data_IF_961691615807
#
_entry.id   IF_961691615807
#
_cell.length_a   1.000
_cell.length_b   1.000
_cell.length_c   1.000
_cell.angle_alpha   90.00
_cell.angle_beta   90.00
_cell.angle_gamma   90.00
#
_symmetry.space_group_name_H-M   'P 1'
#
loop_
_entity.id
_entity.type
_entity.pdbx_description
1 polymer ?
#
# COMPACT_ATOMS: atom_id res chain seq x y z
N UNK A 1 1.90 -19.75 -10.79
CA UNK A 1 2.08 -18.62 -11.14
C UNK A 1 1.68 -17.58 -9.90
N UNK A 2 2.56 -16.42 -9.46
CA UNK A 2 2.22 -15.99 -8.38
C UNK A 2 2.20 -14.98 -8.46
N UNK A 3 1.43 -14.23 -7.92
CA UNK A 3 1.03 -12.83 -7.96
C UNK A 3 1.11 -12.27 -6.22
N UNK A 4 2.25 -11.24 -6.32
CA UNK A 4 2.52 -10.99 -5.07
C UNK A 4 1.67 -9.65 -4.61
N UNK A 5 1.92 -8.81 -3.62
CA UNK A 5 0.97 -7.57 -3.53
C UNK A 5 -0.31 -7.60 -4.14
N UNK A 6 -1.24 -8.69 -4.31
CA UNK A 6 -2.34 -8.78 -5.06
C UNK A 6 -3.62 -7.71 -4.91
N UNK A 7 -3.33 -6.92 -3.11
CA UNK A 7 -4.39 -5.97 -3.32
C UNK A 7 -3.91 -4.32 -3.93
N UNK A 8 -2.87 -4.22 -4.68
CA UNK A 8 -2.15 -3.25 -5.19
C UNK A 8 -2.93 -3.53 -6.99
N UNK A 9 -3.23 -4.88 -7.07
CA UNK A 9 -3.60 -5.24 -8.55
C UNK A 9 -4.70 -4.61 -9.39
N UNK A 10 -5.21 -4.06 -10.09
CA UNK A 10 -6.08 -3.47 -10.77
C UNK A 10 -7.37 -4.70 -11.39
N UNK A 11 -8.58 -4.49 -11.52
CA UNK A 11 -9.70 -5.61 -12.12
C UNK A 11 -8.88 -6.00 -13.42
N UNK A 12 -8.73 -5.16 -14.05
CA UNK A 12 -8.08 -5.51 -15.41
C UNK A 12 -6.79 -6.31 -15.58
N UNK A 13 -6.11 -6.02 -14.91
CA UNK A 13 -4.65 -6.72 -14.42
C UNK A 13 -4.83 -8.39 -14.15
N UNK A 14 -5.50 -8.15 -12.77
CA UNK A 14 -6.41 -9.94 -12.84
C UNK A 14 -6.87 -10.57 -13.75
N UNK A 15 -7.69 -9.83 -14.29
CA UNK A 15 -8.44 -10.85 -15.86
C UNK A 15 -7.61 -11.17 -16.77
N UNK A 16 -6.26 -10.16 -17.17
CA UNK A 16 -5.92 -10.75 -18.08
C UNK A 16 -4.55 -11.89 -17.60
N UNK A 17 -4.23 -12.01 -16.23
CA UNK A 17 -3.85 -12.95 -15.43
C UNK A 17 -4.29 -14.21 -15.46
N UNK A 18 -5.76 -14.51 -15.27
CA UNK A 18 -6.69 -15.38 -15.22
C UNK A 18 -6.60 -16.14 -16.46
N UNK A 19 -6.83 -15.09 -17.56
CA UNK A 19 -6.93 -15.35 -18.74
C UNK A 19 -5.60 -15.93 -19.38
N UNK A 20 -4.48 -15.82 -19.10
CA UNK A 20 -3.21 -16.57 -19.30
C UNK A 20 -2.67 -17.65 -18.50
N UNK A 21 -3.57 -17.72 -16.99
CA UNK A 21 -3.07 -18.67 -16.18
C UNK A 21 -4.15 -19.96 -16.72
N UNK A 22 -5.52 -19.58 -17.30
CA UNK A 22 -5.87 -20.67 -17.88
C UNK A 22 -5.65 -21.15 -19.50
N UNK A 23 -4.87 -20.49 -20.21
CA UNK A 23 -4.38 -20.25 -21.53
C UNK A 23 -3.70 -21.40 -21.49
N UNK A 24 -2.19 -21.88 -20.41
CA UNK A 24 -1.51 -22.00 -20.60
C UNK A 24 -1.44 -23.43 -19.46
N UNK A 25 -2.93 -23.52 -18.76
CA UNK A 25 -2.92 -24.15 -17.73
C UNK A 25 -2.28 -24.06 -16.42
N UNK A 26 -2.06 -22.95 -16.08
CA UNK A 26 -1.21 -22.34 -14.84
C UNK A 26 -2.05 -22.56 -13.30
N UNK A 27 -1.48 -22.62 -12.54
CA UNK A 27 -2.30 -21.98 -11.33
C UNK A 27 -1.67 -21.26 -11.18
N UNK A 28 -2.60 -20.21 -10.20
CA UNK A 28 -2.26 -18.67 -9.95
C UNK A 28 -2.93 -18.81 -8.52
N UNK A 29 -1.63 -18.14 -7.93
CA UNK A 29 -1.59 -17.82 -6.68
C UNK A 29 -1.49 -16.60 -6.23
N UNK A 30 -2.60 -15.96 -5.45
CA UNK A 30 -2.47 -14.28 -5.73
C UNK A 30 -2.19 -13.98 -4.11
N UNK A 31 -1.22 -13.24 -3.38
CA UNK A 31 -0.92 -13.03 -1.81
C UNK A 31 -0.70 -11.96 -1.71
N UNK A 32 -0.81 -11.18 -0.87
CA UNK A 32 -1.20 -9.68 -0.36
C UNK A 32 -2.21 -9.58 0.47
N UNK A 33 -1.92 -7.97 0.90
CA UNK A 33 -3.05 -7.90 2.42
C UNK A 33 -4.19 -6.83 1.65
N UNK A 34 -5.47 -6.85 1.91
CA UNK A 34 -6.29 -6.94 1.43
C UNK A 34 -6.75 -5.56 2.07
N UNK A 35 -6.26 -5.09 3.20
CA UNK A 35 -6.39 -3.66 4.28
C UNK A 35 -5.41 -2.49 3.73
N UNK A 36 -4.41 -3.43 3.02
CA UNK A 36 -3.48 -2.07 2.50
C UNK A 36 -4.00 -1.04 1.27
N UNK A 37 -3.42 -0.67 0.59
CA UNK A 37 -3.95 0.71 -0.02
C UNK A 37 -4.22 -0.61 -1.00
N UNK A 38 -5.09 0.21 -1.24
CA UNK A 38 -6.26 -0.20 -2.73
C UNK A 38 -5.39 -0.04 -3.91
N UNK A 39 -5.64 -0.89 -5.52
CA UNK A 39 -5.09 -0.33 -6.72
C UNK A 39 -5.47 1.00 -7.25
N UNK A 40 -4.42 1.39 -8.13
CA UNK A 40 -4.55 3.06 -8.70
C UNK A 40 -5.54 2.60 -9.55
N UNK A 41 -6.41 3.20 -9.66
CA UNK A 41 -7.87 2.88 -10.70
C UNK A 41 -9.00 1.55 -9.86
N UNK A 42 -9.52 1.03 -10.85
CA UNK A 42 -10.41 0.13 -10.38
C UNK A 42 -9.67 -0.62 -9.88
N UNK A 43 -9.63 -1.28 -8.36
CA UNK A 43 -9.32 -2.31 -8.15
C UNK A 43 -10.32 -3.32 -7.10
N UNK A 44 -10.20 -4.15 -6.23
CA UNK A 44 -11.19 -4.53 -4.94
C UNK A 44 -11.21 -5.91 -5.54
N UNK A 45 -10.97 -6.50 -6.62
CA UNK A 45 -10.76 -8.20 -6.92
C UNK A 45 -10.11 -9.41 -5.95
N UNK A 46 -9.08 -8.53 -5.18
CA UNK A 46 -8.66 -9.57 -4.51
C UNK A 46 -9.09 -9.41 -3.12
N UNK A 47 -9.67 -8.28 -2.25
CA UNK A 47 -10.50 -7.91 -1.13
C UNK A 47 -11.65 -9.01 -1.54
N UNK A 48 -12.56 -8.71 -2.69
CA UNK A 48 -13.48 -9.44 -2.80
C UNK A 48 -13.30 -11.29 -2.60
N UNK A 49 -11.94 -11.25 -3.28
CA UNK A 49 -11.78 -12.95 -3.94
C UNK A 49 -11.58 -13.72 -1.99
N UNK A 50 -10.83 -12.87 -1.26
CA UNK A 50 -10.51 -12.88 0.34
C UNK A 50 -11.73 -12.90 0.55
N UNK A 51 -12.72 -12.45 0.43
CA UNK A 51 -14.09 -11.96 1.08
C UNK A 51 -15.47 -13.52 0.72
N UNK A 52 -14.76 -14.27 -1.15
CA UNK A 52 -16.14 -15.22 -1.52
C UNK A 52 -15.32 -16.34 -1.87
N UNK A 53 -13.87 -16.50 -1.71
CA UNK A 53 -13.44 -17.52 -1.50
C UNK A 53 -12.84 -18.25 -0.86
N UNK A 54 -12.38 -19.78 -0.56
CA UNK A 54 -11.26 -20.27 0.37
C UNK A 54 -9.94 -19.89 0.51
N UNK A 55 -9.31 -18.98 1.21
CA UNK A 55 -8.07 -18.35 1.16
C UNK A 55 -7.21 -19.16 2.83
N UNK A 56 -5.83 -18.84 2.67
CA UNK A 56 -5.22 -18.82 4.17
C UNK A 56 -4.89 -17.14 4.71
N UNK A 57 -5.31 -16.80 6.18
CA UNK A 57 -5.09 -15.66 6.37
C UNK A 57 -4.02 -15.84 7.11
N UNK A 58 -3.09 -15.48 7.13
CA UNK A 58 -1.74 -15.01 8.02
C UNK A 58 -2.45 -13.66 8.81
N UNK A 59 -2.10 -14.38 10.43
CA UNK A 59 -2.88 -13.48 11.66
C UNK A 59 -1.59 -12.89 12.75
N UNK A 60 -0.46 -13.66 12.12
CA UNK A 60 0.65 -13.20 13.14
C UNK A 60 2.16 -12.37 12.43
N UNK A 61 1.82 -10.98 12.77
CA UNK A 61 2.83 -9.97 12.47
C UNK A 61 4.38 -10.54 12.90
N UNK A 62 5.29 -10.77 12.57
CA UNK A 62 6.93 -10.81 12.61
C UNK A 62 7.79 -9.89 12.80
N UNK A 63 7.33 -8.89 12.26
CA UNK A 63 8.27 -7.44 11.97
C UNK A 63 8.41 -6.80 13.42
N UNK A 64 7.55 -7.04 14.13
CA UNK A 64 7.04 -5.59 15.60
C UNK A 64 7.83 -6.33 16.94
N UNK A 65 9.24 -5.91 16.84
CA UNK A 65 9.71 -5.74 18.57
C UNK A 65 8.90 -5.71 20.21
N UNK A 66 7.68 -4.93 19.75
CA UNK A 66 6.43 -4.66 20.83
C UNK A 66 5.73 -5.70 20.15
N UNK A 67 5.04 -6.88 20.82
CA UNK A 67 3.59 -7.63 20.70
C UNK A 67 2.90 -6.80 21.05
N UNK A 68 2.50 -5.50 21.95
CA UNK A 68 1.47 -4.52 22.14
C UNK A 68 1.40 -3.89 20.26
N UNK A 69 2.19 -3.41 20.11
CA UNK A 69 2.64 -3.17 18.40
C UNK A 69 1.60 -3.95 17.45
N UNK A 70 2.11 -5.12 17.56
CA UNK A 70 1.41 -5.89 16.69
C UNK A 70 -0.10 -6.21 17.02
N UNK A 71 -0.46 -6.30 18.14
CA UNK A 71 -1.86 -6.59 18.37
C UNK A 71 -2.56 -5.08 17.52
N UNK A 72 -1.90 -4.20 18.11
CA UNK A 72 -2.49 -2.61 17.95
C UNK A 72 -2.90 -2.47 16.13
N UNK A 73 -1.38 -2.71 15.90
CA UNK A 73 -1.39 -2.77 14.00
C UNK A 73 -2.62 -3.45 13.43
N UNK A 74 -3.01 -5.12 13.90
CA UNK A 74 -4.05 -5.60 13.86
C UNK A 74 -5.41 -5.34 14.19
N UNK A 75 -5.54 -4.34 15.22
CA UNK A 75 -7.01 -3.62 15.39
C UNK A 75 -7.18 -2.67 14.71
N UNK A 76 -5.98 -1.77 14.08
CA UNK A 76 -5.95 -0.67 13.40
C UNK A 76 -6.68 -1.45 12.03
N UNK A 77 -5.66 -2.21 11.20
CA UNK A 77 -6.27 -2.96 10.04
C UNK A 77 -7.72 -3.53 10.11
N UNK A 78 -8.04 -3.89 10.69
CA UNK A 78 -9.21 -4.20 10.60
C UNK A 78 -10.66 -3.62 11.29
N UNK A 79 -10.24 -2.07 11.33
CA UNK A 79 -11.01 -0.86 11.79
C UNK A 79 -11.47 -0.66 13.10
N UNK A 80 -10.88 -1.30 14.43
CA UNK A 80 -11.54 -1.12 15.66
C UNK A 80 -10.36 -0.09 15.80
N UNK A 81 -11.57 1.19 16.75
CA UNK A 81 -11.16 2.05 17.32
C UNK A 81 -9.84 2.04 18.00
N UNK A 82 -10.24 0.77 19.36
CA UNK A 82 -9.36 0.74 20.53
C UNK A 82 -7.66 0.78 19.99
N UNK A 83 -7.45 0.50 18.80
CA UNK A 83 -5.84 0.53 18.08
C UNK A 83 -5.58 2.24 18.50
N UNK A 84 -6.35 3.01 18.28
CA UNK A 84 -6.12 4.76 18.70
C UNK A 84 -5.82 4.68 20.20
N UNK A 85 -6.68 4.48 21.35
CA UNK A 85 -6.42 4.77 22.66
C UNK A 85 -4.94 3.16 22.94
N UNK A 86 -4.82 2.55 22.34
CA UNK A 86 -3.51 1.80 22.75
C UNK A 86 -2.21 2.33 22.32
N UNK A 87 -2.47 3.37 21.03
CA UNK A 87 -1.26 3.86 20.42
C UNK A 87 -0.87 5.53 21.36
N UNK A 88 -2.26 5.71 21.84
CA UNK A 88 -1.72 6.72 22.27
C UNK A 88 -1.31 6.48 24.29
N UNK A 89 -1.76 5.27 24.94
CA UNK A 89 -1.40 5.07 26.09
C UNK A 89 0.55 4.55 26.29
N UNK A 90 1.00 4.10 24.69
CA UNK A 90 1.94 3.64 24.77
C UNK A 90 2.74 5.03 23.80
N UNK A 91 2.51 6.31 24.23
CA UNK A 91 2.72 7.47 23.73
C UNK A 91 3.45 7.65 22.09
N UNK A 92 2.66 6.85 21.49
CA UNK A 92 2.86 7.11 19.90
C UNK A 92 2.60 8.08 18.72
N UNK A 93 1.22 8.48 19.72
CA UNK A 93 0.35 9.60 18.96
C UNK A 93 0.98 11.07 19.46
N UNK A 94 1.17 11.60 18.25
CA UNK A 94 1.62 13.11 18.75
C UNK A 94 0.38 14.10 17.93
N UNK A 95 0.06 15.35 18.69
CA UNK A 95 -0.72 16.35 17.90
C UNK A 95 0.34 17.19 17.78
N UNK A 96 0.99 18.24 16.83
CA UNK A 96 1.35 19.12 16.31
C UNK A 96 0.61 20.40 15.32
N UNK A 97 1.06 21.39 15.89
CA UNK A 97 0.70 22.75 15.11
C UNK A 97 1.55 22.16 13.61
N UNK A 98 0.52 22.52 12.62
CA UNK A 98 0.98 22.09 11.31
C UNK A 98 2.44 22.55 10.44
N UNK A 99 3.16 23.95 11.02
CA UNK A 99 3.98 24.65 10.97
C UNK A 99 4.96 24.24 11.49
N UNK A 100 5.15 23.38 12.53
CA UNK A 100 6.20 23.02 13.27
C UNK A 100 6.32 21.21 13.20
N UNK A 101 5.49 20.57 12.23
CA UNK A 101 5.71 19.26 11.68
C UNK A 101 6.97 19.13 11.81
N UNK A 102 7.95 19.82 10.25
CA UNK A 102 8.66 19.35 9.62
C UNK A 102 9.66 19.69 10.45
N UNK A 103 9.70 20.67 11.68
CA UNK A 103 11.07 20.88 12.32
C UNK A 103 10.92 19.91 13.34
N UNK A 104 10.47 19.01 13.89
CA UNK A 104 10.10 18.09 14.85
C UNK A 104 10.27 16.55 14.10
N UNK A 105 9.72 16.63 13.04
CA UNK A 105 9.98 15.22 12.39
C UNK A 105 11.61 15.44 11.82
N UNK A 106 12.67 16.53 11.51
CA UNK A 106 13.99 16.30 11.17
C UNK A 106 14.14 16.04 12.41
N UNK A 107 14.07 16.83 13.35
CA UNK A 107 14.86 16.20 15.49
C UNK A 107 14.93 15.23 15.50
N UNK A 108 13.98 14.38 15.39
CA UNK A 108 13.52 13.15 15.74
C UNK A 108 14.27 12.17 14.84
N UNK A 109 14.50 12.52 13.28
CA UNK A 109 15.01 11.67 12.17
C UNK A 109 16.75 11.60 12.54
N UNK A 110 17.13 13.22 13.15
CA UNK A 110 18.78 13.28 13.06
C UNK A 110 18.63 12.26 14.49
N UNK A 111 17.92 12.78 15.50
CA UNK A 111 17.98 11.61 17.00
C UNK A 111 18.10 10.29 16.87
N UNK A 112 17.35 9.82 15.98
CA UNK A 112 17.36 8.51 15.07
C UNK A 112 18.68 7.87 14.98
N UNK A 113 18.86 8.86 13.69
CA UNK A 113 20.19 8.36 12.44
C UNK A 113 21.16 8.70 13.63
N UNK A 114 21.88 9.34 14.53
CA UNK A 114 22.28 9.67 15.54
C UNK A 114 22.56 8.40 16.51
N UNK A 115 21.58 7.50 16.17
CA UNK A 115 21.48 6.44 17.37
C UNK A 115 22.03 5.15 16.34
N UNK A 116 22.14 5.16 15.29
CA UNK A 116 22.76 4.43 14.28
C UNK A 116 21.02 3.64 13.71
N UNK A 117 19.84 4.42 13.66
CA UNK A 117 18.75 3.45 13.25
C UNK A 117 18.13 3.99 12.02
N UNK A 118 17.88 3.12 11.32
CA UNK A 118 16.88 3.47 10.05
C UNK A 118 15.40 4.20 10.60
N UNK A 119 15.15 5.41 9.42
CA UNK A 119 13.96 5.79 9.77
C UNK A 119 13.16 5.90 8.47
N UNK A 120 11.84 5.56 8.08
CA UNK A 120 10.95 5.72 7.14
C UNK A 120 10.26 6.88 7.40
N UNK A 121 9.75 7.67 6.67
CA UNK A 121 9.44 9.15 7.03
C UNK A 121 8.05 9.14 5.46
N UNK A 122 6.56 8.84 6.09
CA UNK A 122 5.49 8.91 5.00
C UNK A 122 4.73 9.80 5.89
N UNK A 123 3.59 10.10 4.42
CA UNK A 123 3.04 11.59 4.51
C UNK A 123 1.89 11.01 3.89
N UNK A 124 0.91 11.59 3.41
CA UNK A 124 -0.35 11.77 2.33
C UNK A 124 0.57 12.57 1.02
N UNK A 125 0.68 14.13 1.09
CA UNK A 125 0.52 14.87 0.13
C UNK A 125 1.90 15.23 -0.24
N UNK A 126 2.00 15.23 -1.33
CA UNK A 126 3.76 15.42 -2.25
C UNK A 126 4.00 16.85 -1.45
N UNK A 127 3.19 18.04 -0.69
CA UNK A 127 3.80 19.27 -0.88
C UNK A 127 4.47 18.88 0.81
N UNK A 128 4.31 18.35 1.52
CA UNK A 128 4.05 17.86 2.53
C UNK A 128 5.62 17.24 2.88
N UNK A 129 5.81 16.65 1.91
CA UNK A 129 6.90 15.00 1.97
C UNK A 129 8.20 16.41 1.32
N UNK A 130 7.95 17.25 0.60
CA UNK A 130 8.84 18.48 -0.41
C UNK A 130 8.70 19.59 1.09
N UNK A 131 8.37 19.55 1.98
CA UNK A 131 8.74 20.67 2.89
C UNK A 131 9.42 19.39 3.72
N UNK A 132 8.74 18.32 4.56
CA UNK A 132 9.93 17.51 5.39
C UNK A 132 11.64 17.51 4.84
N UNK A 133 11.66 16.74 2.94
CA UNK A 133 12.46 16.51 2.45
C UNK A 133 13.67 17.96 2.80
N UNK A 134 12.78 19.46 2.36
CA UNK A 134 14.00 20.56 2.42
C UNK A 134 14.36 20.57 3.66
N UNK A 135 13.28 20.58 5.14
CA UNK A 135 13.90 20.54 6.34
C UNK A 135 14.69 20.02 6.70
N UNK A 136 14.78 18.61 6.60
CA UNK A 136 16.08 17.14 7.02
C UNK A 136 16.92 18.04 6.00
N UNK A 137 17.08 18.09 4.98
CA UNK A 137 18.60 18.09 4.21
C UNK A 137 18.56 19.78 4.82
N UNK A 138 18.62 20.76 4.53
CA UNK A 138 18.61 22.28 5.53
C UNK A 138 19.84 21.64 6.99
N UNK A 139 18.74 21.01 7.87
CA UNK A 139 19.22 20.73 9.23
C UNK A 139 20.71 19.91 9.22
N UNK A 140 20.91 18.86 8.04
CA UNK A 140 22.13 18.08 7.63
C UNK A 140 23.16 19.17 7.31
N UNK A 141 23.19 19.30 6.61
CA UNK A 141 23.66 21.36 5.62
C UNK A 141 24.26 22.33 6.78
N UNK A 142 23.37 22.44 7.53
CA UNK A 142 23.97 23.15 8.88
C UNK A 142 24.53 21.83 9.72
N UNK A 143 24.54 21.13 9.77
CA UNK A 143 25.43 20.45 11.00
C UNK A 143 26.80 19.40 10.06
N UNK A 144 27.05 19.41 8.76
CA UNK A 144 28.06 18.88 8.53
C UNK A 144 28.50 20.11 7.10
N UNK A 145 29.18 20.99 7.95
CA UNK A 145 29.67 21.84 6.60
C UNK A 145 30.79 21.67 5.78
N UNK A 146 31.04 20.16 5.62
CA UNK A 146 31.48 19.32 3.95
C UNK A 146 30.31 19.52 3.24
N UNK A 147 28.98 18.88 3.79
CA UNK A 147 27.86 19.18 3.05
C UNK A 147 27.31 20.55 2.07
N UNK A 148 27.61 21.74 3.39
CA UNK A 148 27.42 22.99 3.25
C UNK A 148 27.93 23.40 2.16
N UNK A 149 29.19 23.25 1.67
CA UNK A 149 29.92 23.75 0.70
C UNK A 149 30.16 22.58 -0.55
N UNK A 150 29.34 21.24 -0.40
CA UNK A 150 29.24 20.65 -1.49
C UNK A 150 28.62 21.57 -2.68
N UNK A 151 28.78 20.64 -3.99
CA UNK A 151 28.35 20.76 -5.15
C UNK A 151 26.66 20.39 -4.94
N UNK A 152 25.74 21.00 -5.85
CA UNK A 152 24.48 21.31 -5.63
C UNK A 152 24.07 20.88 -7.07
N UNK A 153 22.85 20.04 -7.27
CA UNK A 153 22.11 19.80 -8.10
C UNK A 153 20.80 20.14 -8.38
N UNK A 154 20.46 20.54 -9.19
CA UNK A 154 18.70 21.18 -8.86
C UNK A 154 18.30 20.20 -9.47
N UNK A 155 16.99 19.64 -8.96
CA UNK A 155 15.60 18.63 -9.14
C UNK A 155 14.56 19.87 -10.14
N UNK A 156 13.32 18.72 -10.36
CA UNK A 156 12.74 19.13 -11.64
C UNK A 156 12.09 20.02 -10.44
N UNK A 157 11.46 19.85 -9.29
CA UNK A 157 10.56 20.16 -8.38
C UNK A 157 11.26 21.92 -7.28
N UNK A 158 12.42 21.97 -7.54
CA UNK A 158 13.29 23.45 -7.56
C UNK A 158 13.96 22.83 -6.58
N UNK A 159 13.79 22.01 -5.91
CA UNK A 159 14.65 21.29 -4.50
C UNK A 159 16.26 20.98 -5.27
N UNK A 160 16.81 20.99 -4.62
CA UNK A 160 18.38 20.75 -4.72
C UNK A 160 18.86 18.93 -4.12
N UNK A 161 19.87 18.71 -4.58
CA UNK A 161 20.55 17.41 -4.54
C UNK A 161 21.87 17.60 -4.08
N UNK A 162 22.66 16.98 -2.89
CA UNK A 162 24.08 17.22 -2.57
C UNK A 162 24.20 15.49 -2.44
N UNK A 163 25.43 15.37 -2.50
CA UNK A 163 26.52 13.73 -1.83
C UNK A 163 25.89 14.03 -0.41
N UNK A 164 25.34 12.38 -0.24
CA UNK A 164 24.73 11.79 0.94
C UNK A 164 23.37 12.03 1.32
N UNK A 165 22.69 12.58 0.11
CA UNK A 165 21.33 12.68 0.56
C UNK A 165 20.59 11.32 0.20
N UNK A 166 19.05 10.73 0.83
CA UNK A 166 18.51 10.38 -0.02
C UNK A 166 17.73 10.91 -1.22
N UNK A 167 17.10 10.13 -2.35
CA UNK A 167 16.50 10.44 -3.02
C UNK A 167 15.33 9.49 -3.92
N UNK A 168 13.97 9.65 -4.02
CA UNK A 168 13.39 8.62 -4.56
C UNK A 168 13.69 8.44 -6.39
N UNK A 169 12.93 7.86 -6.78
CA UNK A 169 12.59 7.50 -8.56
C UNK A 169 11.65 7.51 -8.90
N UNK A 170 11.14 8.45 -10.09
CA UNK A 170 9.65 8.42 -10.09
C UNK A 170 8.83 7.60 -11.42
N UNK A 171 9.55 6.94 -11.99
CA UNK A 171 9.56 6.44 -13.19
C UNK A 171 10.62 4.87 -13.64
N UNK A 172 9.61 4.02 -14.01
CA UNK A 172 10.28 2.55 -14.04
C UNK A 172 10.44 3.02 -15.04
N UNK A 173 12.30 2.22 -15.06
CA UNK A 173 13.44 2.45 -16.52
C UNK A 173 14.21 1.08 -16.41
N UNK A 174 13.35 -0.21 -16.87
CA UNK A 174 14.75 -1.11 -16.76
C UNK A 174 15.64 -1.65 -17.70
N UNK A 175 15.99 -0.04 -18.67
CA UNK A 175 17.15 -0.14 -19.35
C UNK A 175 18.88 0.47 -18.34
N UNK A 176 18.15 1.26 -16.88
CA UNK A 176 19.09 1.61 -15.93
C UNK A 176 18.82 0.04 -15.19
N UNK A 177 20.18 -0.65 -15.21
CA UNK A 177 20.46 -1.86 -14.28
C UNK A 177 21.55 -1.14 -13.11
N UNK A 178 21.23 -1.71 -12.13
CA UNK A 178 22.33 -1.54 -11.17
C UNK A 178 23.90 -2.49 -11.69
N UNK A 179 24.39 -2.06 -10.32
CA UNK A 179 25.61 -3.04 -10.81
C UNK A 179 25.45 -4.64 -10.15
N UNK A 180 24.07 -5.07 -9.46
CA UNK A 180 24.01 -6.30 -9.37
C UNK A 180 22.57 -6.37 -10.15
N UNK A 181 22.38 -6.10 -11.52
CA UNK A 181 21.33 -6.39 -12.40
C UNK A 181 20.09 -5.97 -12.14
N UNK A 182 19.74 -5.77 -11.02
CA UNK A 182 18.79 -5.04 -10.67
C UNK A 182 18.19 -4.05 -11.58
N UNK A 183 16.90 -3.49 -11.94
CA UNK A 183 16.49 -2.72 -12.58
C UNK A 183 15.91 -1.70 -11.69
N UNK A 184 16.24 -0.27 -12.40
CA UNK A 184 15.37 0.66 -11.47
C UNK A 184 13.80 0.93 -11.77
N UNK A 185 13.60 1.12 -10.66
CA UNK A 185 11.78 1.35 -10.62
C UNK A 185 11.43 2.54 -9.61
N UNK A 186 9.97 2.84 -10.12
CA UNK A 186 9.39 4.08 -9.51
C UNK A 186 9.39 3.58 -8.11
N UNK A 187 9.53 4.38 -6.86
CA UNK A 187 9.71 4.68 -5.96
C UNK A 187 10.97 4.01 -5.15
N UNK A 188 12.02 3.30 -5.80
CA UNK A 188 13.00 3.15 -5.35
C UNK A 188 13.98 4.53 -4.79
N UNK A 189 14.38 4.13 -2.83
CA UNK A 189 14.80 5.15 -2.18
C UNK A 189 16.65 4.85 -2.54
N UNK A 190 17.68 5.78 -3.10
CA UNK A 190 18.60 5.69 -3.10
C UNK A 190 19.86 6.66 -2.11
N UNK A 191 20.72 6.12 -2.11
CA UNK A 191 21.55 7.15 -1.54
C UNK A 191 22.61 7.80 -2.49
N UNK A 192 22.78 9.04 -2.27
CA UNK A 192 23.46 9.99 -3.32
C UNK A 192 25.04 9.91 -3.13
N UNK A 193 25.81 9.31 -3.81
CA UNK A 193 27.40 9.22 -3.90
C UNK A 193 28.11 10.12 -4.40
N UNK A 194 28.05 10.20 -5.90
CA UNK A 194 28.24 11.15 -6.48
C UNK A 194 27.15 12.20 -7.20
N UNK A 195 27.72 13.40 -7.77
CA UNK A 195 27.25 14.21 -8.67
C UNK A 195 28.29 14.49 -9.60
N UNK A 196 28.02 14.55 -11.25
CA UNK A 196 28.38 14.11 -12.44
C UNK A 196 28.18 15.96 -12.92
N UNK A 197 29.29 16.39 -13.19
CA UNK A 197 29.56 17.28 -14.58
C UNK A 197 28.00 17.54 -15.41
N UNK A 198 27.83 16.39 -16.45
CA UNK A 198 26.99 16.23 -16.82
C UNK A 198 25.62 16.19 -16.62
N UNK A 199 25.13 16.01 -15.44
CA UNK A 199 24.25 16.11 -14.71
C UNK A 199 23.85 15.08 -14.03
N UNK A 200 24.09 13.40 -14.13
CA UNK A 200 24.07 12.31 -13.69
C UNK A 200 24.37 12.57 -12.39
N UNK A 201 23.60 11.35 -11.92
CA UNK A 201 23.71 10.91 -10.49
C UNK A 201 24.25 9.80 -10.13
N UNK A 202 25.52 9.03 -9.21
CA UNK A 202 25.50 7.88 -8.88
C UNK A 202 25.06 7.87 -7.36
N UNK A 203 23.93 6.71 -7.31
CA UNK A 203 23.36 6.49 -6.40
C UNK A 203 23.33 5.00 -6.03
N UNK A 204 23.54 4.56 -4.74
CA UNK A 204 23.48 3.42 -4.44
C UNK A 204 22.51 2.72 -3.45
N UNK A 205 22.24 1.57 -3.05
CA UNK A 205 21.52 1.21 -2.22
C UNK A 205 21.91 -0.05 -1.59
N UNK A 206 21.94 -0.98 -0.10
CA UNK A 206 22.64 -1.95 0.74
C UNK A 206 22.00 -2.93 -0.53
N UNK A 207 21.10 -3.43 -0.43
CA UNK A 207 20.18 -4.52 -0.98
C UNK A 207 20.34 -4.62 -2.41
N UNK A 208 20.40 -3.31 -3.70
CA UNK A 208 19.79 -3.04 -4.74
C UNK A 208 21.25 -2.62 -5.55
N UNK A 209 22.48 -2.33 -4.75
CA UNK A 209 24.06 -1.76 -5.68
C UNK A 209 23.42 -0.66 -5.84
N UNK A 210 24.78 -0.64 -6.91
CA UNK A 210 24.66 1.22 -7.17
C UNK A 210 24.55 1.19 -8.75
N UNK A 211 23.74 2.34 -8.83
CA UNK A 211 23.47 3.37 -10.38
C UNK A 211 23.81 4.19 -11.14
N UNK A 212 24.02 4.70 -12.19
CA UNK A 212 24.42 5.96 -12.73
C UNK A 212 23.22 6.26 -13.16
N UNK A 213 22.07 7.42 -12.56
CA UNK A 213 21.02 8.06 -13.30
C UNK A 213 21.17 9.34 -14.26
N UNK A 214 21.11 9.06 -15.50
CA UNK A 214 21.43 10.16 -16.64
C UNK A 214 20.74 11.35 -16.21
N UNK A 215 21.62 12.31 -16.43
CA UNK A 215 21.24 13.48 -16.50
C UNK A 215 19.53 14.22 -16.63
N UNK A 216 19.33 13.79 -18.02
CA UNK A 216 17.85 13.62 -18.40
C UNK A 216 16.77 12.84 -17.69
N UNK A 217 17.32 11.82 -16.86
CA UNK A 217 16.06 11.22 -16.16
C UNK A 217 16.18 11.75 -14.91
N UNK A 218 17.01 12.70 -14.14
CA UNK A 218 17.37 13.13 -13.18
C UNK A 218 16.50 14.05 -12.96
N UNK A 219 16.60 14.65 -13.93
CA UNK A 219 15.74 16.09 -14.56
C UNK A 219 14.56 16.18 -14.52
N UNK A 220 13.13 14.55 -14.67
CA UNK A 220 12.04 14.64 -14.70
C UNK A 220 11.57 13.51 -13.78
N UNK A 221 12.63 12.76 -13.43
CA UNK A 221 12.03 11.68 -12.43
C UNK A 221 12.66 11.14 -11.22
N UNK A 222 13.51 11.78 -10.66
CA UNK A 222 14.25 12.30 -9.42
C UNK A 222 13.64 12.91 -8.62
N UNK A 223 13.28 12.75 -7.39
CA UNK A 223 12.90 13.45 -6.25
C UNK A 223 13.43 13.65 -4.76
N UNK A 224 13.69 14.55 -4.06
CA UNK A 224 14.43 13.79 -2.70
C UNK A 224 13.70 13.11 -1.80
N UNK A 225 13.89 12.19 -1.51
CA UNK A 225 13.23 11.14 -0.85
C UNK A 225 13.68 10.30 0.87
N UNK A 226 13.91 11.28 1.97
CA UNK A 226 13.55 11.11 3.31
C UNK A 226 12.45 11.20 3.65
N UNK A 227 11.21 11.59 3.14
CA UNK A 227 10.06 11.71 3.13
C UNK A 227 9.25 11.07 1.92
N UNK A 228 8.84 10.53 1.77
CA UNK A 228 7.63 9.66 0.86
C UNK A 228 6.33 9.65 0.70
N UNK A 229 5.58 10.26 -0.42
CA UNK A 229 3.80 10.19 -0.47
C UNK A 229 3.74 8.82 -0.21
N UNK A 230 2.95 7.93 0.43
CA UNK A 230 2.71 6.90 1.15
C UNK A 230 2.40 6.00 -0.14
N UNK A 231 3.33 5.15 -0.72
CA UNK A 231 2.94 4.96 -2.36
C UNK A 231 4.56 4.25 -2.16
N UNK A 232 4.17 2.89 -2.79
CA UNK A 232 5.08 1.53 -3.44
C UNK A 232 6.07 1.36 -2.88
N UNK A 233 6.37 0.00 -2.50
CA UNK A 233 7.41 -1.20 -3.01
C UNK A 233 8.53 -0.76 -1.84
N UNK A 234 8.38 -0.15 -0.67
CA UNK A 234 9.18 -0.28 0.62
C UNK A 234 8.88 -1.24 1.47
N UNK A 235 8.95 -2.85 1.16
CA UNK A 235 9.38 -3.66 1.41
C UNK A 235 10.41 -3.55 2.87
N UNK A 236 11.24 -2.52 3.01
CA UNK A 236 12.60 -2.54 3.23
C UNK A 236 12.21 -2.29 5.08
N UNK A 237 12.27 -3.24 6.01
CA UNK A 237 12.00 -2.81 7.21
C UNK A 237 13.09 -1.84 8.19
N UNK A 238 12.51 -0.63 8.44
CA UNK A 238 13.33 0.22 8.85
C UNK A 238 12.89 -0.02 10.45
N UNK A 239 14.11 0.49 11.14
CA UNK A 239 13.99 0.75 12.58
C UNK A 239 12.82 1.34 13.50
N UNK A 240 12.51 2.95 12.92
CA UNK A 240 12.00 3.96 13.14
C UNK A 240 10.43 4.19 11.86
N UNK A 241 9.40 4.16 12.31
CA UNK A 241 8.29 4.61 11.66
C UNK A 241 7.76 5.72 11.81
N UNK A 242 7.98 7.06 11.25
CA UNK A 242 7.32 8.36 11.37
C UNK A 242 6.23 8.60 10.40
N UNK A 243 4.87 8.42 10.68
CA UNK A 243 3.84 8.65 10.14
C UNK A 243 3.30 10.03 10.12
N UNK A 244 2.84 10.84 9.26
CA UNK A 244 2.21 12.44 9.32
C UNK A 244 0.75 11.60 9.07
N UNK A 245 -0.01 12.22 9.39
CA UNK A 245 -1.61 11.82 9.27
C UNK A 245 -2.45 12.39 8.88
N UNK A 246 -2.09 13.40 7.71
CA UNK A 246 -2.64 14.58 7.39
C UNK A 246 -4.32 14.43 7.17
N UNK A 247 -5.08 15.70 7.20
CA UNK A 247 -6.64 15.67 7.46
C UNK A 247 -7.06 15.02 5.77
N UNK A 248 -7.61 14.17 5.88
CA UNK A 248 -8.24 13.33 4.69
C UNK A 248 -7.29 11.55 4.79
N UNK A 249 -6.34 11.36 5.40
CA UNK A 249 -6.15 10.11 5.97
C UNK A 249 -6.83 9.40 5.90
N UNK A 250 -6.76 7.90 5.14
CA UNK A 250 -7.67 6.72 5.29
C UNK A 250 -7.29 6.01 5.96
N UNK A 251 -7.93 4.98 6.92
CA UNK A 251 -7.83 3.68 7.27
C UNK A 251 -6.19 2.72 6.82
N UNK A 252 -6.46 2.82 5.73
CA UNK A 252 -5.80 1.68 5.17
C UNK A 252 -3.72 2.58 4.89
N UNK A 253 -3.89 4.03 4.90
CA UNK A 253 -2.93 4.60 4.86
C UNK A 253 -2.35 4.65 5.58
N UNK A 254 -2.99 5.11 7.32
CA UNK A 254 -2.69 5.18 8.50
C UNK A 254 -1.88 3.68 8.83
N UNK A 255 -2.81 2.38 8.69
CA UNK A 255 -2.28 1.19 8.80
C UNK A 255 -0.92 1.20 7.85
N UNK A 256 -0.69 1.34 6.84
CA UNK A 256 0.52 1.09 5.90
C UNK A 256 1.78 2.22 6.51
N UNK A 257 1.40 3.34 6.94
CA UNK A 257 2.20 3.83 7.74
C UNK A 257 2.54 4.07 9.00
N UNK A 258 2.00 3.11 10.12
CA UNK A 258 1.94 2.85 10.99
C UNK A 258 3.02 0.90 11.16
N UNK A 259 2.90 0.91 10.31
CA UNK A 259 3.67 -0.79 10.13
C UNK A 259 5.20 -0.72 9.50
N UNK A 260 6.02 0.83 9.08
CA UNK A 260 7.16 0.58 8.66
C UNK A 260 7.95 0.18 9.24
N UNK A 261 7.93 0.69 10.16
CA UNK A 261 9.25 0.26 12.24
C UNK A 261 8.91 -1.01 12.27
N UNK A 262 10.06 -1.21 12.70
CA UNK A 262 10.16 -2.58 13.93
C UNK A 262 10.60 -2.37 15.40
N UNK A 263 11.20 -1.24 15.41
CA UNK A 263 11.03 -1.10 16.98
C UNK A 263 9.88 0.32 16.90
N UNK A 264 9.57 1.24 16.62
CA UNK A 264 8.52 1.87 16.84
C UNK A 264 7.50 2.69 15.73
N UNK A 265 6.29 3.15 15.39
CA UNK A 265 5.87 3.22 14.49
C UNK A 265 5.25 4.71 15.77
N UNK A 266 5.20 5.90 15.21
CA UNK A 266 4.75 6.97 15.88
C UNK A 266 3.85 7.92 14.82
N UNK A 267 2.82 8.25 15.20
CA UNK A 267 1.48 9.03 14.25
C UNK A 267 1.87 10.71 15.00
N UNK A 268 2.42 11.41 13.69
CA UNK A 268 1.87 12.94 14.19
C UNK A 268 1.26 13.45 13.09
N UNK A 269 0.12 14.01 13.99
CA UNK A 269 -1.08 14.60 13.47
C UNK A 269 -1.60 15.64 13.51
N UNK A 270 -1.56 16.85 12.38
CA UNK A 270 -1.39 18.22 12.21
C UNK A 270 -2.95 18.40 12.90
N UNK A 271 -2.42 19.72 13.83
CA UNK A 271 -3.60 20.34 14.58
C UNK A 271 -3.51 21.67 14.56
N UNK A 272 -4.12 22.58 13.90
CA UNK A 272 -3.67 23.62 13.44
C UNK A 272 -4.47 24.56 14.97
N UNK A 273 -5.50 23.74 15.57
CA UNK A 273 -6.45 24.53 16.99
C UNK A 273 -5.49 24.55 17.99
N UNK A 274 -4.64 23.02 18.35
CA UNK A 274 -3.84 22.49 19.43
C UNK A 274 -4.58 21.96 20.85
N UNK A 275 -6.03 21.29 20.38
CA UNK A 275 -6.80 21.26 21.52
C UNK A 275 -7.47 19.72 20.59
N UNK A 276 -7.32 19.14 19.32
CA UNK A 276 -7.30 17.67 18.94
C UNK A 276 -6.79 16.80 20.28
N UNK A 277 -7.31 15.95 20.59
CA UNK A 277 -6.75 14.78 20.99
C UNK A 277 -6.43 13.82 20.24
N UNK A 278 -4.97 13.28 19.70
CA UNK A 278 -4.21 12.80 18.83
C UNK A 278 -5.00 10.72 18.97
N UNK A 279 -5.35 10.58 20.10
CA UNK A 279 -6.49 9.65 20.07
C UNK A 279 -7.60 9.22 18.92
N UNK A 280 -8.20 10.44 19.65
CA UNK A 280 -9.51 10.62 18.91
C UNK A 280 -9.21 11.23 17.30
N UNK A 281 -8.20 11.51 17.13
CA UNK A 281 -8.35 12.13 15.58
C UNK A 281 -7.61 10.37 15.04
N UNK A 282 -7.38 10.04 15.41
CA UNK A 282 -6.51 8.85 14.83
C UNK A 282 -7.75 7.68 14.86
N UNK A 283 -8.62 8.09 15.67
CA UNK A 283 -10.10 6.92 15.72
C UNK A 283 -11.06 7.44 15.04
N UNK A 284 -10.91 8.73 14.50
CA UNK A 284 -11.63 9.41 13.33
C UNK A 284 -11.50 8.58 12.07
N UNK A 285 -9.89 8.42 12.13
CA UNK A 285 -9.22 8.23 10.72
C UNK A 285 -9.49 6.71 10.63
N UNK A 286 -10.01 5.88 11.60
CA UNK A 286 -10.34 4.49 12.01
C UNK A 286 -11.56 4.50 11.69
N UNK A 287 -12.26 5.42 11.32
CA UNK A 287 -13.63 5.31 11.19
C UNK A 287 -13.99 5.84 9.75
N UNK A 288 -13.26 6.77 9.38
CA UNK A 288 -13.11 6.84 7.76
C UNK A 288 -13.52 6.11 7.03
N UNK A 289 -14.64 5.81 6.79
CA UNK A 289 -15.57 4.71 5.68
C UNK A 289 -14.28 5.14 4.29
N UNK A 290 -13.88 4.34 3.06
CA UNK A 290 -13.21 4.30 2.47
C UNK A 290 -14.23 4.95 1.64
N UNK A 291 -14.14 6.88 1.30
CA UNK A 291 -14.83 6.86 -0.36
C UNK A 291 -14.73 6.50 -1.39
N UNK A 292 -13.86 5.68 -1.94
CA UNK A 292 -14.40 4.77 -2.72
C UNK A 292 -14.00 3.44 -2.31
N UNK A 293 -14.87 2.83 -1.70
CA UNK A 293 -15.38 1.49 -2.09
C UNK A 293 -15.42 1.14 -3.56
N UNK A 294 -14.50 0.09 -3.92
CA UNK A 294 -14.25 -0.31 -4.85
C UNK A 294 -15.65 -0.81 -5.28
N UNK A 295 -16.28 -0.59 -6.78
CA UNK A 295 -17.47 -0.98 -7.45
C UNK A 295 -18.11 -1.97 -7.16
N UNK A 296 -16.81 -3.44 -6.69
CA UNK A 296 -17.07 -4.21 -6.68
C UNK A 296 -17.44 -4.26 -4.83
N UNK A 297 -16.92 -3.42 -3.94
CA UNK A 297 -17.56 -3.72 -2.54
C UNK A 297 -18.69 -3.19 -2.59
N UNK A 298 -18.57 -1.92 -3.06
CA UNK A 298 -20.26 -1.43 -3.40
C UNK A 298 -21.70 -3.18 -3.71
N UNK A 299 -20.93 -3.13 -5.27
CA UNK A 299 -22.03 -3.84 -5.00
C UNK A 299 -22.28 -5.11 -4.48
N UNK A 300 -21.00 -5.90 -3.59
CA UNK A 300 -21.38 -6.54 -2.83
C UNK A 300 -22.49 -6.63 -1.55
N UNK A 301 -21.62 -4.66 -0.60
CA UNK A 301 -22.43 -4.13 -0.21
C UNK A 301 -23.90 -4.26 -0.46
N UNK A 302 -24.77 -3.75 -1.93
CA UNK A 302 -25.70 -3.97 -2.13
C UNK A 302 -26.10 -5.20 -2.73
N UNK A 303 -25.90 -5.96 -2.87
CA UNK A 303 -26.08 -7.58 -3.01
C UNK A 303 -26.65 -7.68 -1.44
N UNK A 304 -25.77 -7.50 -0.35
CA UNK A 304 -26.26 -8.13 1.21
C UNK A 304 -27.58 -6.99 1.91
N UNK A 305 -27.48 -5.99 1.46
CA UNK A 305 -28.49 -5.10 1.46
C UNK A 305 -29.68 -5.74 1.31
N UNK A 306 -29.39 -5.94 -0.04
CA UNK A 306 -30.74 -6.37 -0.95
C UNK A 306 -31.69 -7.76 -0.51
N UNK A 307 -30.56 -8.17 0.58
CA UNK A 307 -31.02 -10.37 1.16
C UNK A 307 -30.73 -11.03 -0.55
N UNK A 308 -30.13 -10.44 -1.23
CA UNK A 308 -30.19 -11.34 -2.60
C UNK A 308 -28.71 -12.08 -1.86
N UNK A 309 -28.89 -13.55 -2.17
CA UNK A 309 -27.68 -14.36 -1.86
C UNK A 309 -26.46 -13.68 -2.70
N UNK A 310 -25.54 -13.99 -2.38
CA UNK A 310 -24.09 -13.87 -3.54
C UNK A 310 -24.42 -15.17 -4.43
N UNK A 311 -23.94 -15.10 -5.80
CA UNK A 311 -24.15 -15.95 -6.38
C UNK A 311 -23.70 -17.42 -6.23
N UNK A 312 -23.23 -17.80 -5.06
CA UNK A 312 -22.38 -18.91 -4.99
C UNK A 312 -22.59 -19.60 -3.64
N UNK A 313 -23.44 -20.80 -4.06
CA UNK A 313 -23.74 -22.12 -2.78
C UNK A 313 -22.68 -23.05 -3.57
N UNK A 314 -21.88 -23.02 -2.13
CA UNK A 314 -20.53 -24.02 -2.22
C UNK A 314 -21.45 -25.26 -0.91
N UNK A 315 -21.82 -25.76 -0.91
CA UNK A 315 -22.38 -26.99 0.41
C UNK A 315 -24.05 -27.40 0.66
N UNK A 316 -24.43 -28.02 -0.10
CA UNK A 316 -25.83 -28.72 0.77
C UNK A 316 -25.43 -29.92 1.74
N UNK A 317 -26.37 -29.13 2.74
CA UNK A 317 -27.19 -30.04 3.88
C UNK A 317 -28.57 -29.53 3.52
N UNK A 318 -29.54 -31.04 3.35
CA UNK A 318 -31.01 -30.29 3.36
C UNK A 318 -31.60 -30.98 4.31
N UNK A 319 -33.35 -31.00 4.90
CA UNK A 319 -33.62 -29.83 4.82
C UNK A 319 -35.10 -29.36 5.34
N UNK A 320 -35.33 -28.64 6.17
CA UNK A 320 -37.39 -28.57 6.01
C UNK A 320 -37.52 -27.18 6.36
N UNK A 321 -38.88 -26.66 6.33
CA UNK A 321 -39.61 -26.68 5.35
C UNK A 321 -40.39 -25.62 5.01
N UNK A 322 -40.90 -25.37 3.78
CA UNK A 322 -42.40 -24.52 3.26
C UNK A 322 -43.12 -22.92 4.02
N UNK A 323 -43.11 -22.43 3.61
CA UNK A 323 -44.03 -21.47 3.01
C UNK A 323 -44.16 -20.07 2.52
N UNK A 324 -45.17 -19.96 1.17
CA UNK A 324 -45.14 -19.48 0.27
C UNK A 324 -45.46 -17.89 0.06
N UNK A 325 -46.10 -16.75 -0.74
CA UNK A 325 -45.56 -15.18 -1.04
C UNK A 325 -46.88 -14.37 -0.83
N UNK A 326 -46.33 -12.60 -1.27
CA UNK A 326 -46.86 -12.38 -1.18
C UNK A 326 -46.38 -10.81 -2.49
N UNK A 327 -46.98 -10.49 -3.29
CA UNK A 327 -46.55 -9.40 -4.55
C UNK A 327 -47.77 -8.61 -4.36
N UNK A 328 -48.10 -7.51 -4.79
CA UNK A 328 -47.51 -6.31 -5.86
C UNK A 328 -47.77 -4.95 -5.02
N UNK A 329 -46.68 -4.13 -5.61
CA UNK A 329 -47.21 -3.13 -7.05
C UNK A 329 -46.56 -2.12 -7.00
N UNK A 330 -46.39 -1.41 -8.34
CA UNK A 330 -45.56 -0.54 -9.31
C UNK A 330 -47.26 0.60 -9.71
N UNK A 331 -46.83 1.72 -10.14
CA UNK A 331 -46.05 2.64 -10.74
C UNK A 331 -45.42 4.38 -10.45
N UNK A 332 -44.83 5.01 -10.84
CA UNK A 332 -44.56 5.61 -12.12
C UNK A 332 -43.86 7.36 -12.07
N UNK A 333 -43.28 6.82 -13.26
CA UNK A 333 -42.90 8.32 -13.85
C UNK A 333 -42.08 9.58 -13.32
N UNK A 334 -41.52 10.27 -13.66
CA UNK A 334 -40.07 10.47 -14.69
C UNK A 334 -39.30 11.80 -14.68
N UNK A 335 -37.73 11.60 -15.12
CA UNK A 335 -37.01 12.89 -15.79
C UNK A 335 -36.13 12.24 -16.74
N UNK A 336 -35.69 13.34 -17.47
CA UNK A 336 -35.05 12.30 -18.59
C UNK A 336 -33.51 12.65 -18.59
N UNK A 337 -32.54 11.62 -19.64
CA UNK A 337 -31.23 11.21 -19.17
C UNK A 337 -30.28 12.05 -19.90
N UNK A 338 -28.82 11.55 -18.72
CA UNK A 338 -27.35 11.93 -19.15
C UNK A 338 -26.93 10.80 -20.06
N UNK A 339 -26.04 11.04 -20.90
CA UNK A 339 -25.11 10.15 -22.07
C UNK A 339 -24.96 8.50 -21.26
N UNK A 340 -24.89 7.04 -22.16
CA UNK A 340 -25.00 6.40 -21.47
C UNK A 340 -23.33 5.87 -21.11
N UNK A 341 -23.33 5.47 -19.46
CA UNK A 341 -22.62 4.60 -18.85
C UNK A 341 -22.79 3.35 -19.15
N UNK A 342 -21.89 2.37 -19.51
CA UNK A 342 -22.45 0.48 -19.92
C UNK A 342 -23.27 0.38 -18.52
N UNK A 343 -24.01 -0.27 -18.69
CA UNK A 343 -25.15 -0.83 -18.43
C UNK A 343 -24.77 -1.71 -17.29
N UNK A 344 -24.80 -1.66 -15.95
CA UNK A 344 -24.52 -2.51 -14.68
C UNK A 344 -24.53 -3.90 -15.11
N UNK A 345 -25.58 -4.34 -16.07
CA UNK A 345 -25.71 -5.48 -16.23
C UNK A 345 -24.48 -6.42 -16.66
N UNK A 346 -23.92 -5.57 -17.50
CA UNK A 346 -22.57 -6.03 -18.75
C UNK A 346 -21.04 -6.29 -17.64
N UNK A 347 -21.07 -5.32 -16.44
CA UNK A 347 -20.09 -5.64 -15.71
C UNK A 347 -20.56 -7.06 -14.30
N UNK A 348 -21.79 -7.10 -14.58
CA UNK A 348 -21.99 -8.03 -13.89
C UNK A 348 -21.65 -9.35 -14.24
N UNK A 349 -22.25 -9.28 -15.73
CA UNK A 349 -21.91 -10.52 -16.46
C UNK A 349 -20.47 -10.96 -16.32
N UNK A 350 -19.46 -9.80 -16.50
CA UNK A 350 -17.76 -10.65 -16.87
C UNK A 350 -17.12 -10.73 -15.44
N UNK A 351 -17.84 -10.46 -14.13
CA UNK A 351 -17.32 -10.29 -12.81
C UNK A 351 -17.70 -12.39 -13.07
N UNK A 352 -19.19 -12.09 -12.88
CA UNK A 352 -19.94 -13.43 -12.76
C UNK A 352 -19.09 -14.70 -13.65
N UNK A 353 -18.47 -14.35 -15.29
CA UNK A 353 -17.76 -14.89 -16.00
C UNK A 353 -16.60 -15.51 -15.44
N UNK A 354 -15.53 -14.30 -15.15
CA UNK A 354 -14.68 -14.81 -14.52
C UNK A 354 -14.63 -15.78 -13.25
N UNK A 355 -15.51 -15.60 -12.34
CA UNK A 355 -15.74 -16.25 -11.32
C UNK A 355 -15.79 -17.18 -12.06
N UNK A 356 -16.59 -17.83 -12.91
CA UNK A 356 -17.36 -18.85 -13.03
C UNK A 356 -16.13 -19.91 -13.75
N UNK A 357 -15.17 -19.24 -14.25
CA UNK A 357 -13.99 -19.56 -14.95
C UNK A 357 -12.68 -19.98 -13.56
N UNK A 358 -12.47 -19.35 -12.92
CA UNK A 358 -11.77 -19.28 -11.71
C UNK A 358 -12.15 -20.93 -11.24
N UNK A 359 -13.34 -20.87 -10.69
CA UNK A 359 -14.22 -22.18 -10.34
C UNK A 359 -13.83 -23.42 -10.57
N UNK A 360 -13.63 -23.37 -12.39
CA UNK A 360 -13.29 -24.74 -13.06
C UNK A 360 -11.52 -25.20 -12.86
N UNK A 361 -10.96 -24.06 -12.42
CA UNK A 361 -9.58 -24.55 -12.43
C UNK A 361 -9.42 -24.74 -10.79
N UNK A 362 -9.79 -24.80 -9.68
CA UNK A 362 -10.03 -25.10 -8.63
C UNK A 362 -10.72 -26.39 -8.51
N UNK A 363 -11.83 -26.83 -9.11
CA UNK A 363 -12.74 -28.10 -9.15
C UNK A 363 -11.79 -29.34 -10.05
N UNK A 364 -10.88 -29.34 -10.88
CA UNK A 364 -10.28 -30.28 -11.27
C UNK A 364 -9.52 -31.34 -10.54
N UNK A 365 -9.62 -32.65 -10.60
CA UNK A 365 -8.92 -33.70 -9.82
C UNK A 365 -7.69 -33.97 -10.09
N UNK A 366 -7.02 -33.57 -8.85
CA UNK A 366 -5.79 -33.88 -8.44
C UNK A 366 -5.74 -35.63 -9.03
N UNK A 367 -4.95 -35.26 -10.41
CA UNK A 367 -4.46 -37.16 -11.01
C UNK A 367 -3.07 -37.53 -9.43
N UNK A 368 -3.64 -38.92 -9.53
CA UNK A 368 -2.90 -39.44 -8.48
C UNK A 368 -1.89 -39.78 -9.30
N UNK A 369 -0.44 -39.71 -7.68
CA UNK A 369 0.75 -39.67 -8.68
C UNK A 369 0.92 -41.41 -8.70
N UNK A 370 1.81 -42.16 -9.62
CA UNK A 370 1.86 -43.21 -9.83
C UNK A 370 2.44 -43.53 -9.08
N UNK A 371 2.22 -44.54 -8.06
CA UNK A 371 3.44 -45.11 -7.40
C UNK A 371 4.68 -45.70 -7.73
N UNK A 372 6.24 -45.11 -7.36
CA UNK A 372 7.27 -45.42 -7.71
C UNK A 372 7.81 -46.47 -6.82
N UNK A 373 7.48 -47.52 -6.12
CA UNK A 373 8.34 -48.57 -5.35
C UNK A 373 8.32 -49.94 -6.35
N UNK A 374 9.11 -50.14 -7.00
CA UNK A 374 9.88 -51.37 -7.36
C UNK A 374 11.66 -51.30 -7.83
N UNK A 375 12.11 -51.62 -6.42
CA UNK A 375 13.16 -52.25 -6.22
C UNK A 375 14.36 -52.30 -7.37
N UNK A 376 15.64 -52.13 -6.73
CA UNK A 376 16.92 -52.88 -7.00
C UNK A 376 17.63 -53.25 -5.49
N UNK A 377 17.20 -54.50 -5.69
CA UNK A 377 18.79 -54.91 -4.81
C UNK A 377 19.30 -55.89 -5.65
N UNK A 378 20.39 -55.11 -5.39
CA UNK A 378 21.66 -56.19 -5.61
C UNK A 378 23.09 -55.17 -5.33
#
# INVERSE_FOLDING_TARGET
>A
MILDEAGMARTDDFAQLVDLAEQHQWRLVAVGDPAQLPAVGRGGVFAHWCDTLPHHRLDTPRRFTEPWEADASLALRDGDPTAADTYGEHGRLHSIHPALVAAAIADVHQAQVGRGRTVAITTNTADMARTLNTEIQRRLDRHDPRRHRSDRRTLADGTHVVVGDTVATRRNDPSFLTDRGDPVRNRHTWNVTALIADGSLTVTHPDRGTVTLPGGYVDRHVELGWAVTGYGNQGDTVDIGLAILEPGTTRNHAYVALTRGRLANNAWIPDPIGIADPATALAEIIDRTPRASSALATQAALHRAAGVEAPWGLGRERPAQTRTPLKPDRPNQTSPPAPPTPALSELDEKVAAMQARFDRLQGAPTRETPDLDRGLSR
#
